data_IF_410304087018
#
_entry.id   IF_410304087018
#
_cell.length_a   1.000
_cell.length_b   1.000
_cell.length_c   1.000
_cell.angle_alpha   90.00
_cell.angle_beta   90.00
_cell.angle_gamma   90.00
#
_symmetry.space_group_name_H-M   'P 1'
#
loop_
_entity.id
_entity.type
_entity.pdbx_description
1 polymer ?
#
# COMPACT_ATOMS: atom_id res chain seq x y z
N UNK A 1 -30.54 -50.13 -16.86
CA UNK A 1 -28.80 -50.75 -17.08
C UNK A 1 -28.37 -49.01 -17.97
N UNK A 2 -27.71 -48.06 -17.43
CA UNK A 2 -27.20 -47.92 -16.48
C UNK A 2 -26.87 -46.59 -15.50
N UNK A 3 -26.92 -46.11 -14.92
CA UNK A 3 -26.03 -44.60 -14.18
C UNK A 3 -25.23 -45.02 -12.96
N UNK A 4 -23.79 -44.83 -13.74
CA UNK A 4 -22.91 -45.17 -12.50
C UNK A 4 -21.64 -44.85 -13.18
N UNK A 5 -21.15 -43.56 -13.68
CA UNK A 5 -19.72 -42.53 -14.05
C UNK A 5 -20.31 -41.34 -13.31
N UNK A 6 -20.33 -40.18 -12.70
CA UNK A 6 -20.66 -38.89 -12.48
C UNK A 6 -19.73 -38.91 -10.92
N UNK A 7 -19.68 -39.75 -10.29
CA UNK A 7 -19.00 -39.52 -9.11
C UNK A 7 -17.37 -39.12 -8.65
N UNK A 8 -16.55 -39.36 -9.44
CA UNK A 8 -14.82 -40.20 -9.60
C UNK A 8 -14.29 -38.02 -10.01
N UNK A 9 -14.90 -37.18 -10.05
CA UNK A 9 -13.80 -36.03 -10.54
C UNK A 9 -13.87 -35.26 -9.38
N UNK A 10 -14.63 -35.42 -8.80
CA UNK A 10 -14.87 -33.63 -7.68
C UNK A 10 -13.81 -34.68 -6.46
N UNK A 11 -13.05 -35.17 -6.12
CA UNK A 11 -12.35 -35.80 -5.01
C UNK A 11 -10.68 -35.77 -5.47
N UNK A 12 -10.96 -35.25 -6.75
CA UNK A 12 -9.25 -35.47 -6.82
C UNK A 12 -8.94 -34.07 -7.18
N UNK A 13 -9.58 -33.02 -7.28
CA UNK A 13 -9.15 -31.89 -7.07
C UNK A 13 -8.97 -31.09 -5.73
N UNK A 14 -9.58 -32.05 -4.72
CA UNK A 14 -9.14 -31.47 -3.50
C UNK A 14 -8.54 -32.35 -2.85
N UNK A 15 -7.06 -33.27 -3.20
CA UNK A 15 -6.44 -33.69 -2.65
C UNK A 15 -5.06 -32.87 -3.06
N UNK A 16 -4.99 -32.35 -4.63
CA UNK A 16 -4.01 -31.44 -4.96
C UNK A 16 -3.73 -30.17 -4.49
N UNK A 17 -4.90 -29.70 -3.16
CA UNK A 17 -4.84 -28.51 -2.83
C UNK A 17 -4.16 -28.61 -0.97
N UNK A 18 -3.36 -29.89 -0.90
CA UNK A 18 -3.07 -30.08 0.68
C UNK A 18 -1.85 -29.87 0.93
N UNK A 19 -0.80 -29.71 0.53
CA UNK A 19 0.80 -29.68 0.40
C UNK A 19 1.09 -28.08 0.58
N UNK A 20 0.51 -27.38 -0.04
CA UNK A 20 0.82 -25.97 0.38
C UNK A 20 0.25 -25.56 1.74
N UNK A 21 1.23 -24.94 2.81
CA UNK A 21 0.84 -24.51 4.09
C UNK A 21 0.49 -23.37 4.70
N UNK A 22 -1.42 -23.26 4.16
CA UNK A 22 -2.36 -22.85 3.70
C UNK A 22 -2.49 -21.68 5.14
N UNK A 23 -1.63 -20.47 4.93
CA UNK A 23 -1.95 -19.88 6.01
C UNK A 23 -3.11 -19.59 6.28
N UNK A 24 -3.44 -19.05 7.50
CA UNK A 24 -5.26 -18.96 8.25
C UNK A 24 -5.02 -18.09 9.03
N UNK A 25 -6.19 -16.62 8.86
CA UNK A 25 -6.04 -15.51 9.08
C UNK A 25 -6.18 -15.95 10.64
N UNK A 26 -5.34 -14.79 11.65
CA UNK A 26 -6.25 -14.68 12.93
C UNK A 26 -7.18 -14.42 12.88
N UNK A 27 -8.12 -15.14 13.91
CA UNK A 27 -10.00 -14.59 14.07
C UNK A 27 -10.42 -13.56 13.29
N UNK A 28 -11.11 -13.45 12.44
CA UNK A 28 -11.98 -12.21 12.27
C UNK A 28 -12.43 -11.59 13.11
N UNK A 29 -12.48 -11.93 14.32
CA UNK A 29 -12.88 -11.27 15.57
C UNK A 29 -12.04 -9.89 16.59
N UNK A 30 -10.51 -10.86 16.05
CA UNK A 30 -9.69 -10.15 16.06
C UNK A 30 -9.10 -8.81 15.71
N UNK A 31 -9.44 -8.92 14.15
CA UNK A 31 -9.39 -8.40 13.46
C UNK A 31 -10.39 -7.46 12.98
N UNK A 32 -11.37 -7.55 14.02
CA UNK A 32 -12.88 -6.55 14.32
C UNK A 32 -12.17 -5.22 15.11
N UNK A 33 -11.43 -5.61 16.42
CA UNK A 33 -10.58 -5.01 17.23
C UNK A 33 -9.81 -3.98 16.64
N UNK A 34 -9.05 -4.25 15.64
CA UNK A 34 -7.49 -3.98 15.32
C UNK A 34 -7.87 -3.01 14.53
N UNK A 35 -8.69 -3.28 14.01
CA UNK A 35 -9.06 -2.21 12.93
C UNK A 35 -10.87 -1.78 12.64
N UNK A 36 -10.88 -0.85 11.50
CA UNK A 36 -12.00 -0.61 11.46
C UNK A 36 -13.72 -0.74 10.93
N UNK A 37 -13.05 -2.34 10.31
CA UNK A 37 -13.84 -3.12 9.33
C UNK A 37 -14.76 -3.84 10.16
N UNK A 38 -16.50 -4.33 10.51
CA UNK A 38 -17.11 -4.95 10.82
C UNK A 38 -16.42 -6.35 10.29
N UNK A 39 -17.25 -7.09 11.23
CA UNK A 39 -17.13 -9.12 10.53
C UNK A 39 -17.38 -9.12 9.64
N UNK A 40 -18.70 -8.50 8.77
CA UNK A 40 -19.49 -8.75 7.36
C UNK A 40 -18.26 -8.51 6.37
N UNK A 41 -18.00 -7.19 6.70
CA UNK A 41 -17.17 -6.53 5.71
C UNK A 41 -15.61 -7.34 5.51
N UNK A 42 -15.13 -7.53 6.78
CA UNK A 42 -13.89 -8.30 6.86
C UNK A 42 -13.82 -10.01 5.85
N UNK A 43 -15.54 -10.31 6.28
CA UNK A 43 -15.81 -11.44 5.90
C UNK A 43 -15.85 -11.36 4.17
N UNK A 44 -16.33 -10.22 2.91
CA UNK A 44 -16.23 -10.26 2.37
C UNK A 44 -14.85 -10.09 1.14
N UNK A 45 -14.47 -9.22 2.36
CA UNK A 45 -12.25 -8.65 1.67
C UNK A 45 -12.17 -10.17 1.86
N UNK A 46 -11.83 -11.18 2.79
CA UNK A 46 -11.15 -12.04 2.88
C UNK A 46 -11.44 -13.07 1.32
N UNK A 47 -12.93 -13.50 1.12
CA UNK A 47 -13.89 -14.23 -0.28
C UNK A 47 -12.63 -13.39 -0.91
N UNK A 48 -13.06 -12.04 -1.10
CA UNK A 48 -11.83 -11.54 -2.73
C UNK A 48 -10.29 -11.63 -2.63
N UNK A 49 -9.93 -11.27 -1.12
CA UNK A 49 -8.50 -11.64 -1.09
C UNK A 49 -8.13 -12.91 -1.44
N UNK A 50 -8.96 -14.19 -1.18
CA UNK A 50 -8.45 -15.76 -1.43
C UNK A 50 -9.07 -16.51 -2.73
N UNK A 51 -9.91 -15.24 -3.35
CA UNK A 51 -10.12 -15.82 -4.96
C UNK A 51 -8.82 -15.12 -5.95
N UNK A 52 -7.92 -13.98 -5.46
CA UNK A 52 -6.97 -13.19 -5.96
C UNK A 52 -5.60 -14.00 -5.41
N UNK A 53 -5.59 -14.43 -4.24
CA UNK A 53 -4.09 -14.86 -3.97
C UNK A 53 -4.88 -16.20 -3.37
N UNK A 54 -4.65 -17.59 -3.88
CA UNK A 54 -5.28 -18.72 -3.27
C UNK A 54 -4.32 -19.31 -2.07
N UNK A 55 -2.69 -18.54 -2.05
CA UNK A 55 -2.18 -19.15 -0.85
C UNK A 55 -2.25 -18.22 0.22
N UNK A 56 -2.94 -16.93 0.20
CA UNK A 56 -3.38 -16.39 1.56
C UNK A 56 -2.35 -15.62 1.73
N UNK A 57 -1.51 -15.63 1.16
CA UNK A 57 -0.61 -14.21 1.25
C UNK A 57 -0.59 -13.54 -0.54
N UNK A 58 0.54 -12.35 -0.49
CA UNK A 58 0.92 -11.53 -1.80
C UNK A 58 2.32 -11.46 -2.07
N UNK A 59 2.61 -11.65 -2.94
CA UNK A 59 4.25 -11.68 -2.97
C UNK A 59 4.14 -10.28 -3.41
N UNK A 60 5.04 -9.45 -3.54
CA UNK A 60 6.13 -8.44 -4.40
C UNK A 60 5.16 -8.52 -6.08
N UNK A 61 6.01 -9.18 -6.89
CA UNK A 61 4.82 -9.82 -8.21
C UNK A 61 3.84 -9.66 -8.26
N UNK A 62 3.60 -10.33 -7.45
CA UNK A 62 1.58 -10.44 -7.45
C UNK A 62 1.11 -8.94 -7.68
N UNK A 63 1.88 -8.78 -6.35
CA UNK A 63 1.20 -6.98 -5.83
C UNK A 63 1.23 -5.84 -7.31
N UNK A 64 3.21 -6.32 -7.50
CA UNK A 64 3.03 -5.35 -8.70
C UNK A 64 2.21 -5.63 -10.34
N UNK A 65 2.07 -6.70 -10.12
CA UNK A 65 0.85 -7.06 -11.44
C UNK A 65 -0.61 -6.75 -11.03
N UNK A 66 -0.89 -6.50 -10.02
CA UNK A 66 -2.32 -6.00 -9.72
C UNK A 66 -2.09 -4.48 -9.53
N UNK A 67 -1.39 -3.95 -9.49
CA UNK A 67 -1.14 -2.28 -9.64
C UNK A 67 -0.92 -2.02 -10.45
N UNK A 68 -0.31 -2.75 -11.45
CA UNK A 68 -0.23 -1.80 -12.49
C UNK A 68 -1.32 -1.97 -13.62
N UNK A 69 -2.51 -3.22 -13.30
CA UNK A 69 -3.58 -2.86 -13.99
C UNK A 69 -4.71 -1.96 -13.37
N UNK A 70 -4.13 -0.97 -12.44
CA UNK A 70 -4.82 0.17 -11.91
C UNK A 70 -4.18 1.52 -12.86
N UNK A 71 -3.25 1.64 -13.33
CA UNK A 71 -1.94 2.27 -13.98
C UNK A 71 -1.20 1.80 -15.45
N UNK A 72 -2.55 1.95 -16.69
CA UNK A 72 -1.92 1.10 -17.72
C UNK A 72 -1.13 2.16 -18.39
N UNK A 73 -0.84 3.36 -17.79
CA UNK A 73 -0.54 4.19 -19.37
C UNK A 73 0.99 4.95 -18.64
N UNK A 74 1.59 4.51 -17.12
CA UNK A 74 2.59 4.93 -16.61
C UNK A 74 3.31 3.58 -16.26
N UNK A 75 4.80 3.63 -15.40
CA UNK A 75 5.16 2.35 -14.82
C UNK A 75 5.18 2.42 -13.85
N UNK A 76 4.21 2.14 -12.77
CA UNK A 76 3.97 2.12 -11.46
C UNK A 76 4.56 0.79 -10.51
N UNK A 77 5.86 0.13 -11.30
CA UNK A 77 6.61 -0.78 -10.99
C UNK A 77 7.68 -0.46 -9.68
N UNK A 78 8.04 1.23 -9.77
CA UNK A 78 8.91 1.43 -8.46
C UNK A 78 8.00 1.70 -7.09
N UNK A 79 6.65 2.34 -8.15
CA UNK A 79 6.01 2.81 -6.27
C UNK A 79 5.14 1.64 -6.19
N UNK A 80 4.74 0.93 -6.73
CA UNK A 80 4.13 -0.33 -6.09
C UNK A 80 5.07 -1.12 -4.77
N UNK A 81 6.57 -1.23 -5.50
CA UNK A 81 7.55 -1.68 -4.91
C UNK A 81 7.54 -1.06 -3.40
N UNK A 82 7.51 0.11 -2.93
CA UNK A 82 7.53 1.28 -1.86
C UNK A 82 6.00 0.66 -1.08
N UNK A 83 5.27 0.57 -1.65
CA UNK A 83 3.46 0.76 -1.26
C UNK A 83 3.78 -0.65 -0.72
N UNK A 84 4.42 -1.91 -1.49
CA UNK A 84 4.26 -3.25 -0.90
C UNK A 84 4.97 -3.20 0.10
N UNK A 85 6.18 -2.49 0.90
CA UNK A 85 7.06 -2.49 1.58
C UNK A 85 6.04 -2.21 2.86
N UNK A 86 5.40 -0.93 2.72
CA UNK A 86 4.87 0.37 3.94
C UNK A 86 3.51 -0.96 4.35
N UNK A 87 2.99 -1.76 3.55
CA UNK A 87 2.30 -2.99 4.00
C UNK A 87 2.97 -4.43 4.92
N UNK A 88 3.80 -4.98 3.60
CA UNK A 88 5.02 -5.85 4.52
C UNK A 88 5.45 -5.55 5.91
N UNK A 89 4.67 -5.65 6.51
CA UNK A 89 5.18 -5.03 8.10
C UNK A 89 6.48 -5.48 9.18
N UNK A 90 5.84 -6.63 8.40
CA UNK A 90 7.62 -7.71 9.36
C UNK A 90 8.53 -8.08 8.04
N UNK A 91 8.31 -7.08 6.86
CA UNK A 91 9.42 -7.71 6.03
C UNK A 91 9.99 -9.32 5.85
N UNK A 92 8.91 -10.01 5.64
CA UNK A 92 9.03 -11.19 5.28
C UNK A 92 8.89 -11.09 3.83
N UNK A 93 8.31 -10.43 2.86
CA UNK A 93 8.12 -10.47 1.40
C UNK A 93 7.17 -10.87 0.85
N UNK A 94 5.96 -10.60 1.55
CA UNK A 94 4.80 -11.09 1.56
C UNK A 94 4.09 -10.38 2.01
N UNK A 95 2.84 -10.03 1.67
CA UNK A 95 1.96 -9.09 2.83
C UNK A 95 0.64 -10.64 3.04
N UNK A 96 0.32 -10.90 4.02
CA UNK A 96 -0.90 -11.60 4.77
C UNK A 96 -2.00 -10.83 4.11
N UNK A 97 -3.08 -11.66 4.81
CA UNK A 97 -4.17 -10.55 4.67
C UNK A 97 -4.34 -9.55 6.04
N UNK A 98 -3.90 -10.21 7.01
CA UNK A 98 -3.96 -9.18 8.26
C UNK A 98 -3.55 -7.78 8.23
N UNK A 99 -1.86 -8.35 7.32
CA UNK A 99 -1.66 -6.57 7.10
C UNK A 99 -1.86 -5.79 5.97
N UNK A 100 -2.55 -6.35 5.01
CA UNK A 100 -3.40 -5.93 4.10
C UNK A 100 -4.69 -4.90 4.85
N UNK A 101 -5.40 -6.30 5.41
CA UNK A 101 -6.41 -5.16 6.09
C UNK A 101 -6.44 -4.00 7.11
N UNK A 102 -5.29 -4.23 7.64
CA UNK A 102 -4.58 -3.03 9.08
C UNK A 102 -4.06 -1.95 8.17
N UNK A 103 -3.42 -1.90 6.69
CA UNK A 103 -3.15 -0.86 6.04
C UNK A 103 -4.54 -0.40 5.72
N UNK A 104 -5.14 -0.75 4.49
CA UNK A 104 -6.36 -0.25 4.21
C UNK A 104 -7.20 0.26 5.50
N UNK A 105 -7.13 -0.37 6.91
CA UNK A 105 -8.11 0.23 7.49
C UNK A 105 -7.49 2.15 7.76
N UNK A 106 -6.37 1.72 7.85
CA UNK A 106 -6.07 2.87 8.00
C UNK A 106 -5.84 4.26 6.52
N UNK A 107 -6.04 3.72 5.62
CA UNK A 107 -5.71 4.22 5.15
C UNK A 107 -7.44 4.93 4.49
N UNK A 108 -8.09 3.83 3.93
CA UNK A 108 -10.09 3.99 3.93
C UNK A 108 -10.12 4.71 5.23
N UNK A 109 -10.06 4.35 6.73
CA UNK A 109 -10.74 4.94 7.88
C UNK A 109 -9.97 5.46 9.09
N UNK A 110 -8.74 5.82 8.54
CA UNK A 110 -7.80 6.06 9.77
C UNK A 110 -8.39 7.93 10.04
N UNK A 111 -7.74 7.96 10.65
CA UNK A 111 -7.95 9.72 11.27
C UNK A 111 -6.48 9.99 10.25
N UNK A 112 -6.50 11.61 10.48
CA UNK A 112 -6.24 12.06 9.66
C UNK A 112 -4.15 12.09 9.98
N UNK A 113 -3.83 12.04 11.66
CA UNK A 113 -2.81 11.53 12.44
C UNK A 113 -2.34 10.15 11.91
N UNK A 114 -2.92 9.21 11.79
CA UNK A 114 -2.95 7.81 11.18
C UNK A 114 -2.75 7.45 9.99
N UNK A 115 -2.91 8.45 8.75
CA UNK A 115 -2.79 8.57 7.79
C UNK A 115 -1.25 9.39 7.02
N UNK A 116 -1.32 10.31 8.14
CA UNK A 116 0.25 10.71 8.16
C UNK A 116 1.52 10.05 8.52
N UNK A 117 1.22 9.50 9.60
CA UNK A 117 2.16 8.22 9.75
C UNK A 117 2.46 7.33 9.08
N UNK A 118 0.91 6.52 8.54
CA UNK A 118 1.07 5.62 7.40
C UNK A 118 2.22 6.63 6.00
N UNK A 119 1.58 7.46 5.38
CA UNK A 119 2.61 8.50 4.69
C UNK A 119 4.15 8.41 5.37
N UNK A 120 4.04 8.86 6.32
CA UNK A 120 5.78 8.88 6.52
C UNK A 120 6.41 7.92 6.61
N UNK A 121 5.82 6.91 6.81
CA UNK A 121 6.23 5.51 6.76
C UNK A 121 6.78 4.98 5.37
N UNK A 122 6.02 5.49 4.77
CA UNK A 122 6.31 5.07 2.70
C UNK A 122 7.39 5.31 2.44
N UNK A 123 7.57 6.95 2.79
CA UNK A 123 8.57 7.80 2.79
C UNK A 123 9.89 7.38 3.19
N UNK A 124 9.96 6.92 4.40
CA UNK A 124 11.08 6.63 5.07
C UNK A 124 11.83 5.27 4.38
N UNK A 125 12.22 5.26 3.83
CA UNK A 125 12.44 3.93 2.76
C UNK A 125 13.44 2.84 3.55
N UNK A 126 14.43 3.54 4.54
CA UNK A 126 15.27 2.89 4.77
C UNK A 126 14.90 2.56 6.25
N UNK A 127 14.21 3.37 6.95
CA UNK A 127 13.17 2.80 8.21
C UNK A 127 14.15 2.98 9.14
N UNK A 128 14.79 4.32 9.26
CA UNK A 128 15.71 4.97 10.00
C UNK A 128 14.83 6.18 10.99
N UNK A 129 13.58 6.04 10.93
CA UNK A 129 13.34 7.42 11.61
C UNK A 129 13.07 8.84 11.02
N UNK A 130 14.02 9.43 9.57
CA UNK A 130 13.90 9.97 8.85
C UNK A 130 13.29 9.88 7.44
N UNK A 131 12.85 11.17 6.77
CA UNK A 131 12.88 11.20 5.56
C UNK A 131 13.90 12.13 5.18
N UNK A 132 15.03 11.51 4.05
CA UNK A 132 15.64 12.45 3.57
C UNK A 132 15.24 12.41 2.27
N UNK A 133 16.10 13.93 1.65
CA UNK A 133 15.64 14.37 0.42
C UNK A 133 15.40 13.66 -0.72
N UNK A 134 16.83 12.73 -0.79
CA UNK A 134 16.88 11.47 -1.94
C UNK A 134 15.15 10.60 -1.78
N UNK A 135 15.28 9.66 -0.50
CA UNK A 135 14.14 9.13 -0.28
C UNK A 135 12.58 9.77 -0.77
N UNK A 136 12.41 11.15 -0.43
CA UNK A 136 11.89 11.77 -1.04
C UNK A 136 11.71 11.92 -3.00
N UNK A 137 12.80 12.30 -3.12
CA UNK A 137 12.77 12.36 -4.72
C UNK A 137 12.78 11.18 -5.21
N UNK A 138 12.88 9.82 -4.85
CA UNK A 138 13.02 8.10 -4.91
C UNK A 138 11.29 8.17 -5.31
N UNK A 139 10.60 8.10 -4.23
CA UNK A 139 9.05 8.47 -4.09
C UNK A 139 8.16 9.24 -4.88
N UNK A 140 8.87 10.83 -4.99
CA UNK A 140 8.07 11.49 -5.86
C UNK A 140 8.47 10.96 -7.47
N UNK A 141 9.18 10.60 -7.59
CA UNK A 141 9.60 10.36 -9.17
C UNK A 141 8.73 9.06 -9.62
N UNK A 142 9.09 8.29 -8.78
CA UNK A 142 8.39 6.38 -8.70
C UNK A 142 6.92 6.97 -9.46
N UNK A 143 6.23 8.20 -8.65
CA UNK A 143 4.81 8.56 -9.02
C UNK A 143 4.46 8.84 -10.09
N UNK A 144 5.72 10.24 -10.34
CA UNK A 144 5.42 11.05 -11.73
C UNK A 144 5.36 9.74 -13.13
N UNK A 145 6.21 8.92 -12.83
CA UNK A 145 6.53 7.47 -13.71
C UNK A 145 5.22 6.91 -13.49
N UNK A 146 4.44 6.51 -13.00
CA UNK A 146 3.43 5.94 -12.51
C UNK A 146 2.17 6.66 -13.28
N UNK A 147 2.21 8.03 -13.20
CA UNK A 147 0.94 9.00 -13.89
C UNK A 147 1.72 9.02 -15.18
N UNK A 148 2.69 9.09 -15.87
CA UNK A 148 2.71 8.58 -17.32
C UNK A 148 2.48 9.91 -17.97
N UNK A 149 2.61 10.04 -18.96
CA UNK A 149 2.88 11.38 -19.82
C UNK A 149 1.50 12.47 -20.10
N UNK A 150 0.43 11.41 -19.56
CA UNK A 150 -1.21 12.06 -19.84
C UNK A 150 -1.76 12.49 -18.59
N UNK A 151 -1.18 12.66 -17.52
CA UNK A 151 -1.47 13.44 -16.27
C UNK A 151 -0.46 15.00 -16.80
N UNK A 152 -1.51 15.56 -16.97
CA UNK A 152 -0.97 16.97 -16.99
C UNK A 152 -1.42 17.65 -16.35
N UNK A 153 -0.39 17.64 -15.27
CA UNK A 153 -1.20 19.16 -14.15
C UNK A 153 -0.81 20.63 -15.26
N UNK A 154 -2.33 20.63 -15.82
CA UNK A 154 -1.76 22.30 -16.50
C UNK A 154 -1.21 23.23 -15.63
N UNK A 155 -0.70 23.17 -14.67
CA UNK A 155 -0.34 24.00 -13.43
C UNK A 155 1.60 23.79 -13.22
N UNK A 156 2.29 24.34 -13.73
CA UNK A 156 3.75 24.73 -13.23
C UNK A 156 3.98 23.12 -14.02
N UNK A 157 5.09 23.35 -15.03
CA UNK A 157 6.28 21.99 -15.04
C UNK A 157 7.31 22.12 -14.71
N UNK A 158 7.12 21.77 -13.27
CA UNK A 158 8.12 21.54 -12.14
C UNK A 158 8.15 20.20 -12.47
N UNK A 159 9.55 20.18 -12.10
CA UNK A 159 10.32 18.40 -12.28
C UNK A 159 10.20 18.19 -11.04
N UNK A 160 10.40 16.71 -10.80
CA UNK A 160 10.14 15.95 -9.28
C UNK A 160 11.08 16.39 -8.36
N UNK A 161 12.51 16.75 -8.94
CA UNK A 161 13.61 17.39 -8.35
C UNK A 161 12.88 18.71 -7.45
N UNK A 162 12.77 19.57 -8.58
CA UNK A 162 11.81 20.82 -8.15
C UNK A 162 10.61 21.01 -6.98
N UNK A 163 9.63 20.35 -7.08
CA UNK A 163 8.52 19.82 -6.54
C UNK A 163 9.05 19.72 -5.35
N UNK A 164 10.15 18.24 -5.41
CA UNK A 164 10.62 18.06 -3.67
C UNK A 164 11.56 18.71 -3.12
N UNK A 165 12.66 20.15 -3.69
CA UNK A 165 13.43 21.17 -3.40
C UNK A 165 12.12 21.85 -2.51
N UNK A 166 10.83 22.38 -3.32
CA UNK A 166 9.81 22.89 -2.64
C UNK A 166 9.35 22.82 -1.14
N UNK A 167 8.65 21.46 -1.69
CA UNK A 167 8.38 20.61 -0.16
C UNK A 167 9.09 20.50 0.89
N UNK A 168 10.28 19.74 0.70
CA UNK A 168 11.16 19.23 1.34
C UNK A 168 11.99 20.49 2.37
N UNK A 169 11.86 21.98 1.64
CA UNK A 169 12.39 23.18 2.56
C UNK A 169 10.93 23.66 3.29
N UNK A 170 10.28 23.13 3.31
CA UNK A 170 8.94 23.28 4.48
C UNK A 170 8.56 22.73 5.48
N UNK A 171 8.92 21.15 5.52
CA UNK A 171 9.00 19.90 6.31
C UNK A 171 10.45 20.32 7.29
N UNK A 172 11.57 20.35 6.37
CA UNK A 172 12.91 20.21 7.07
C UNK A 172 13.03 21.96 8.23
N UNK A 173 12.15 21.83 9.25
CA UNK A 173 12.12 22.98 10.17
C UNK A 173 13.21 23.55 10.75
N UNK A 174 14.06 22.89 11.11
CA UNK A 174 15.38 22.98 11.90
C UNK A 174 16.46 22.80 10.68
N UNK A 175 16.38 22.62 9.76
CA UNK A 175 17.50 22.58 8.63
C UNK A 175 18.84 22.05 8.65
N UNK A 176 18.21 20.30 9.37
CA UNK A 176 19.62 19.61 9.39
C UNK A 176 19.27 18.80 7.93
N UNK A 177 18.72 18.61 7.13
CA UNK A 177 18.70 17.90 6.16
C UNK A 177 18.44 16.63 5.76
N UNK A 178 17.63 16.12 7.20
CA UNK A 178 16.30 15.37 7.36
C UNK A 178 15.00 15.59 7.90
N UNK A 179 14.23 14.92 7.44
CA UNK A 179 12.61 15.46 7.99
C UNK A 179 12.25 14.36 9.39
N UNK A 180 11.94 14.51 10.43
CA UNK A 180 11.31 13.53 11.52
C UNK A 180 9.87 13.38 11.33
N UNK A 181 9.78 12.45 11.90
CA UNK A 181 8.02 12.49 11.96
C UNK A 181 7.40 13.80 12.99
N UNK A 182 8.04 14.42 13.72
CA UNK A 182 7.68 15.15 14.62
C UNK A 182 7.42 16.61 13.92
N UNK A 183 8.61 16.84 12.92
CA UNK A 183 8.61 18.06 11.89
C UNK A 183 7.33 18.04 10.32
N UNK A 184 7.48 16.41 10.06
CA UNK A 184 6.63 16.08 8.77
C UNK A 184 4.64 16.31 9.49
N UNK A 185 4.82 15.88 10.81
CA UNK A 185 2.99 16.02 11.33
C UNK A 185 3.21 17.27 11.59
N UNK A 186 3.68 18.41 12.18
CA UNK A 186 3.80 19.69 12.63
C UNK A 186 3.67 20.44 11.26
N UNK A 187 4.45 20.17 10.04
CA UNK A 187 4.32 21.10 8.98
C UNK A 187 3.33 20.72 7.92
N UNK A 188 2.22 19.21 7.88
CA UNK A 188 1.18 18.96 7.40
C UNK A 188 -0.20 19.64 8.41
N UNK A 189 0.00 20.14 9.89
CA UNK A 189 -0.81 20.48 10.28
C UNK A 189 -0.93 22.27 10.45
N UNK A 190 0.17 22.95 9.86
CA UNK A 190 0.42 24.51 9.61
C UNK A 190 0.36 24.16 8.00
N UNK A 191 0.21 23.91 6.96
CA UNK A 191 -0.11 23.54 5.71
C UNK A 191 -0.64 22.82 4.64
N UNK A 192 -2.25 22.88 4.80
CA UNK A 192 -3.12 22.31 4.29
C UNK A 192 -2.76 21.91 2.78
N UNK A 193 -1.97 22.88 2.16
CA UNK A 193 -1.37 22.47 0.87
C UNK A 193 -0.20 21.67 0.83
N UNK A 194 0.41 20.82 1.66
CA UNK A 194 1.40 20.04 1.55
C UNK A 194 0.64 18.82 2.61
N UNK A 195 -0.32 19.00 2.95
CA UNK A 195 -1.24 17.76 3.52
C UNK A 195 -2.17 17.18 2.40
N UNK A 196 -2.58 18.32 1.61
CA UNK A 196 -3.19 18.07 0.23
C UNK A 196 -2.13 17.14 -0.77
N UNK A 197 -0.93 17.68 -0.78
CA UNK A 197 0.15 17.02 -1.60
C UNK A 197 0.10 15.91 -1.46
N UNK A 198 0.52 15.19 -0.49
CA UNK A 198 0.59 14.10 0.37
C UNK A 198 -0.73 13.21 0.18
N UNK A 199 -1.57 13.77 -0.02
CA UNK A 199 -3.06 12.99 0.05
C UNK A 199 -3.59 12.69 -1.54
N UNK A 200 -2.37 12.74 -2.50
CA UNK A 200 -2.62 12.38 -3.77
C UNK A 200 -2.84 10.87 -3.47
N UNK A 201 -2.15 10.38 -2.35
CA UNK A 201 -2.37 8.78 -2.28
C UNK A 201 -3.76 8.22 -1.78
N UNK A 202 -4.94 9.24 -1.31
CA UNK A 202 -5.92 8.81 -1.08
C UNK A 202 -6.67 8.73 -2.13
N UNK A 203 -6.18 9.21 -3.37
CA UNK A 203 -7.29 9.24 -4.66
C UNK A 203 -6.64 7.94 -5.69
N UNK A 204 -5.36 7.28 -4.55
CA UNK A 204 -5.02 5.96 -5.88
C UNK A 204 -5.03 4.89 -4.88
N UNK A 205 -5.85 4.66 -3.83
CA UNK A 205 -6.07 3.63 -3.55
C UNK A 205 -7.72 3.24 -3.34
#
# INVERSE_FOLDING_TARGET
MGIKLSIRKDNELEDMDLSAARYKPEGLDELCKTTKFNKQELQVMYRGFKAECPTGVVNEETFKSIYSQFFPHGDSSQYAHYVFNSFDTDHNGSITFEEFISGLSILSRGTVVEKLNWAFMLYDINGDGSITKEEMLDIVTSIYDMMGKYSQPSVDELSPKDHVDKVFRKLDLNRDGVVTIDEFLESCRQDETISLSMQVFDTIL
#
